data_IF_971808579039
#
_entry.id   IF_971808579039
#
_cell.length_a   1.000
_cell.length_b   1.000
_cell.length_c   1.000
_cell.angle_alpha   90.00
_cell.angle_beta   90.00
_cell.angle_gamma   90.00
#
_symmetry.space_group_name_H-M   'P 1'
#
loop_
_entity.id
_entity.type
_entity.pdbx_description
1 polymer ?
#
# COMPACT_ATOMS: atom_id res chain seq x y z
N UNK A 1 -5.13 13.56 15.16
CA UNK A 1 -5.70 11.76 14.73
C UNK A 1 -6.34 11.94 13.52
N UNK A 2 -6.08 11.20 12.46
CA UNK A 2 -7.53 10.84 11.62
C UNK A 2 -7.36 9.37 11.56
N UNK A 3 -8.39 8.88 11.03
CA UNK A 3 -8.47 7.84 10.47
C UNK A 3 -7.66 7.16 9.75
N UNK A 4 -6.84 5.81 9.39
CA UNK A 4 -5.49 5.92 8.83
C UNK A 4 -6.37 4.69 7.87
N UNK A 5 -5.72 4.31 6.47
CA UNK A 5 -6.17 3.34 5.13
C UNK A 5 -4.21 3.18 5.79
N UNK A 6 -3.98 1.75 6.29
CA UNK A 6 -2.81 1.47 5.96
C UNK A 6 -2.32 -0.17 5.21
N UNK A 7 -1.68 -0.22 4.17
CA UNK A 7 -1.13 -1.56 3.15
C UNK A 7 -0.63 -2.21 4.00
N UNK A 8 -0.98 -3.37 4.78
CA UNK A 8 0.17 -4.37 5.22
C UNK A 8 0.77 -5.14 4.68
N UNK A 9 2.15 -5.03 3.92
CA UNK A 9 2.95 -6.34 3.28
C UNK A 9 2.98 -7.53 4.09
N UNK A 10 2.59 -9.07 3.74
CA UNK A 10 2.76 -9.74 4.53
C UNK A 10 4.58 -10.31 4.31
N UNK A 11 4.73 -11.27 5.27
CA UNK A 11 5.93 -11.43 5.70
C UNK A 11 6.74 -12.49 4.45
N UNK A 12 5.58 -12.64 3.48
CA UNK A 12 6.48 -13.16 2.17
C UNK A 12 6.28 -12.30 1.28
N UNK A 13 6.16 -10.74 1.13
CA UNK A 13 6.07 -9.52 0.58
C UNK A 13 7.68 -9.11 1.05
N UNK A 14 8.25 -8.97 2.22
CA UNK A 14 9.60 -8.96 2.29
C UNK A 14 10.65 -9.66 1.86
N UNK A 15 10.09 -11.29 2.42
CA UNK A 15 10.89 -11.74 1.86
C UNK A 15 11.47 -12.32 -0.26
N UNK A 16 10.18 -11.80 -0.32
CA UNK A 16 10.23 -11.70 -2.11
C UNK A 16 10.89 -10.26 -2.75
N UNK A 17 11.45 -9.78 -1.80
CA UNK A 17 11.98 -8.42 -2.05
C UNK A 17 13.67 -9.01 -2.63
N UNK A 18 14.09 -7.97 -3.28
CA UNK A 18 15.79 -8.57 -3.83
C UNK A 18 16.60 -8.84 -2.48
N UNK A 19 17.48 -9.68 -2.44
CA UNK A 19 18.39 -9.67 -1.19
C UNK A 19 19.46 -8.81 -0.97
N UNK A 20 19.47 -8.58 0.11
CA UNK A 20 19.90 -7.22 0.17
C UNK A 20 19.60 -5.67 0.19
N UNK A 21 17.74 -5.72 -0.17
CA UNK A 21 17.01 -4.68 0.04
C UNK A 21 16.69 -4.38 1.56
N UNK A 22 16.20 -5.62 2.31
CA UNK A 22 15.47 -5.14 3.40
C UNK A 22 16.48 -5.06 4.50
N UNK A 23 17.89 -5.64 4.25
CA UNK A 23 18.84 -5.65 4.66
C UNK A 23 19.58 -4.14 4.96
N UNK A 24 19.57 -3.66 3.55
CA UNK A 24 20.08 -2.06 3.26
C UNK A 24 18.97 -0.99 3.85
N UNK A 25 17.61 -1.42 3.76
CA UNK A 25 16.64 -0.30 4.54
C UNK A 25 16.06 -0.36 5.99
N UNK A 26 16.94 -2.11 6.62
CA UNK A 26 17.30 -1.87 7.74
C UNK A 26 18.38 -1.00 8.89
N UNK A 27 19.10 -0.87 7.88
CA UNK A 27 20.76 0.02 8.80
C UNK A 27 19.85 1.70 9.35
N UNK A 28 20.95 1.88 10.65
CA UNK A 28 20.43 2.90 11.00
C UNK A 28 20.91 4.22 10.01
N UNK A 29 21.46 4.12 8.89
CA UNK A 29 21.83 5.03 8.31
C UNK A 29 20.75 4.92 7.02
N UNK A 30 19.69 4.13 7.48
CA UNK A 30 18.42 4.44 6.22
C UNK A 30 17.21 4.56 6.84
N UNK A 31 17.31 4.60 8.17
CA UNK A 31 16.01 5.08 9.08
C UNK A 31 15.23 6.38 8.57
N UNK A 32 15.64 7.39 7.66
CA UNK A 32 14.66 8.26 6.66
C UNK A 32 13.96 7.29 5.80
N UNK A 33 14.37 6.35 5.21
CA UNK A 33 14.03 5.90 4.34
C UNK A 33 13.09 4.62 4.82
N UNK A 34 13.66 3.87 5.44
CA UNK A 34 12.17 3.08 6.24
C UNK A 34 10.55 3.79 6.74
N UNK A 35 11.25 5.01 7.25
CA UNK A 35 10.18 5.62 7.56
C UNK A 35 9.32 6.42 6.19
N UNK A 36 9.98 6.63 5.50
CA UNK A 36 9.28 6.88 4.26
C UNK A 36 8.51 5.90 3.66
N UNK A 37 9.00 4.34 3.14
CA UNK A 37 8.72 3.20 3.34
C UNK A 37 7.11 2.90 4.31
N UNK A 38 7.20 3.14 5.05
CA UNK A 38 5.99 2.92 6.34
C UNK A 38 4.97 3.68 5.70
N UNK A 39 5.50 5.05 5.37
CA UNK A 39 4.73 6.51 5.18
C UNK A 39 3.64 6.44 3.66
N UNK A 40 4.33 5.63 2.92
CA UNK A 40 3.86 4.99 1.43
C UNK A 40 2.95 4.16 1.48
N UNK A 41 3.07 3.27 2.67
CA UNK A 41 1.59 2.34 2.97
C UNK A 41 0.42 2.93 3.37
N UNK A 42 0.93 4.04 4.08
CA UNK A 42 -0.09 4.68 4.51
C UNK A 42 -1.33 5.82 4.08
N UNK A 43 -2.26 6.04 3.84
CA UNK A 43 -3.05 7.11 3.16
C UNK A 43 -4.03 7.22 4.48
N UNK A 44 -4.19 8.57 4.18
CA UNK A 44 -5.54 9.23 5.26
C UNK A 44 -6.90 9.02 4.71
N UNK A 45 -7.25 8.88 5.85
CA UNK A 45 -8.92 8.90 5.90
C UNK A 45 -9.09 7.39 6.01
N UNK A 46 -10.36 6.52 6.44
CA UNK A 46 -10.95 5.44 6.59
C UNK A 46 -11.62 4.61 5.19
N UNK A 47 -10.73 4.26 4.43
CA UNK A 47 -11.16 3.86 2.91
C UNK A 47 -11.43 2.09 2.97
N UNK A 48 -12.08 1.72 2.90
CA UNK A 48 -12.76 0.46 2.64
C UNK A 48 -12.56 0.07 1.11
N UNK A 49 -12.22 -1.01 0.40
CA UNK A 49 -12.04 -1.38 -0.85
C UNK A 49 -13.42 -1.37 -1.80
N UNK A 50 -14.50 -0.91 -1.24
CA UNK A 50 -15.42 -0.33 -1.68
C UNK A 50 -15.12 1.47 -2.09
N UNK A 51 -14.64 1.46 -1.24
CA UNK A 51 -14.25 3.36 -1.33
C UNK A 51 -13.38 3.52 -1.94
N UNK A 52 -12.11 2.56 -2.07
CA UNK A 52 -10.52 2.44 -2.64
C UNK A 52 -11.41 2.55 -4.30
N UNK A 53 -12.20 1.92 -4.16
CA UNK A 53 -12.54 1.37 -5.79
C UNK A 53 -13.86 1.59 -6.40
N UNK A 54 -14.50 3.08 -5.73
CA UNK A 54 -15.67 3.57 -5.86
C UNK A 54 -15.39 4.47 -7.13
N UNK A 55 -16.50 4.18 -8.34
CA UNK A 55 -16.43 5.12 -9.26
C UNK A 55 -15.51 4.22 -10.76
N UNK A 56 -14.76 3.42 -10.43
CA UNK A 56 -13.48 2.80 -10.98
C UNK A 56 -14.86 1.26 -11.74
N UNK A 57 -14.50 1.71 -13.25
CA UNK A 57 -15.24 0.73 -14.46
C UNK A 57 -13.92 0.33 -14.87
N UNK A 58 -13.89 -1.43 -15.27
CA UNK A 58 -13.35 -1.74 -16.41
C UNK A 58 -11.38 -1.68 -15.37
N UNK A 59 -10.34 -1.16 -16.71
CA UNK A 59 -9.06 -0.36 -16.16
C UNK A 59 -8.74 0.47 -15.46
N UNK A 60 -9.79 1.29 -14.56
CA UNK A 60 -9.82 2.62 -14.04
C UNK A 60 -9.13 2.64 -12.76
N UNK A 61 -7.85 3.51 -12.56
CA UNK A 61 -7.30 3.90 -11.45
C UNK A 61 -7.76 4.60 -10.78
N UNK A 62 -7.47 4.62 -9.32
CA UNK A 62 -7.86 5.85 -8.45
C UNK A 62 -6.78 5.90 -7.80
N UNK A 63 -6.19 7.50 -7.42
CA UNK A 63 -5.31 7.88 -7.15
C UNK A 63 -5.04 8.20 -6.05
N UNK A 64 -4.73 7.99 -4.80
CA UNK A 64 -4.42 8.69 -3.45
C UNK A 64 -3.07 8.92 -3.13
N UNK A 65 -3.39 10.40 -1.82
CA UNK A 65 -1.70 10.57 -1.86
C UNK A 65 -1.54 10.30 -0.34
N UNK A 66 -0.22 9.36 -0.58
CA UNK A 66 0.04 8.90 0.26
C UNK A 66 0.50 9.76 1.65
N UNK A 67 0.62 8.99 3.11
CA UNK A 67 1.15 10.20 4.35
C UNK A 67 2.72 10.62 3.66
N UNK A 68 3.72 10.02 2.67
CA UNK A 68 5.09 9.94 2.64
C UNK A 68 4.94 11.22 1.38
N UNK A 69 3.62 11.66 1.02
CA UNK A 69 3.51 12.81 -0.32
C UNK A 69 3.46 11.70 -1.42
N UNK A 70 4.20 10.54 -1.76
CA UNK A 70 3.72 9.79 -3.05
C UNK A 70 2.41 9.33 -3.24
N UNK A 71 2.08 9.08 -4.78
CA UNK A 71 1.58 8.60 -5.25
C UNK A 71 0.77 7.31 -5.24
N UNK A 72 -0.16 6.47 -4.83
CA UNK A 72 -0.56 5.59 -4.58
C UNK A 72 -1.97 5.52 -5.37
N UNK A 73 -1.60 4.10 -6.55
CA UNK A 73 -3.24 4.04 -7.41
C UNK A 73 -3.80 2.58 -6.90
N UNK A 74 -4.96 2.78 -6.72
CA UNK A 74 -5.70 1.52 -7.01
C UNK A 74 -6.70 1.21 -8.09
N UNK A 75 -6.70 -0.12 -8.63
CA UNK A 75 -7.34 -0.82 -9.31
C UNK A 75 -8.52 -1.75 -8.95
N UNK A 76 -9.31 -1.76 -9.51
CA UNK A 76 -10.07 -2.79 -9.59
C UNK A 76 -10.32 -3.79 -10.62
N UNK A 77 -9.72 -5.41 -10.74
CA UNK A 77 -10.03 -6.30 -11.67
C UNK A 77 -11.57 -6.51 -11.84
N UNK A 78 -11.41 -7.39 -13.24
CA UNK A 78 -13.12 -7.65 -13.39
C UNK A 78 -13.33 -8.77 -12.62
N UNK A 79 -12.31 -9.92 -12.18
CA UNK A 79 -12.16 -10.39 -11.00
C UNK A 79 -12.82 -10.30 -9.36
N UNK A 80 -12.90 -8.82 -9.28
CA UNK A 80 -12.94 -8.32 -7.78
C UNK A 80 -11.94 -8.04 -7.24
N UNK A 81 -10.87 -8.42 -7.51
CA UNK A 81 -9.67 -8.26 -6.72
C UNK A 81 -9.13 -7.27 -6.90
N UNK A 82 -8.78 -6.19 -5.69
CA UNK A 82 -7.85 -4.78 -5.64
C UNK A 82 -6.30 -5.00 -5.53
N UNK A 83 -6.19 -4.17 -6.85
CA UNK A 83 -4.98 -3.57 -6.88
C UNK A 83 -4.10 -2.67 -6.47
N UNK A 84 -2.89 -2.44 -5.85
CA UNK A 84 -2.25 -0.99 -5.08
C UNK A 84 -0.89 -1.25 -5.95
N UNK A 85 -0.66 0.28 -6.78
CA UNK A 85 0.26 0.35 -7.57
C UNK A 85 1.41 1.39 -6.62
N UNK A 86 2.63 1.32 -7.02
CA UNK A 86 3.09 2.66 -6.64
C UNK A 86 3.82 2.98 -7.83
N UNK A 87 4.21 4.33 -7.19
CA UNK A 87 4.77 5.02 -8.22
C UNK A 87 6.73 4.58 -9.60
N UNK A 88 6.79 3.47 -8.69
CA UNK A 88 7.88 2.28 -9.45
C UNK A 88 7.04 1.69 -10.54
N UNK A 89 5.48 1.59 -10.28
CA UNK A 89 4.55 0.67 -11.77
C UNK A 89 4.38 -0.47 -10.90
N UNK A 90 5.05 -1.07 -9.89
CA UNK A 90 5.12 -2.25 -8.83
C UNK A 90 3.39 -2.54 -8.67
N UNK A 91 2.97 -3.74 -8.76
CA UNK A 91 1.36 -3.69 -8.73
C UNK A 91 1.17 -5.13 -7.58
N UNK A 92 0.58 -4.62 -6.45
CA UNK A 92 0.50 -5.66 -5.05
C UNK A 92 -0.85 -5.82 -5.20
N UNK A 93 -1.49 -7.25 -5.21
CA UNK A 93 -3.50 -7.33 -5.14
C UNK A 93 -3.05 -7.40 -3.60
N UNK A 94 -4.40 -6.92 -3.24
CA UNK A 94 -4.88 -7.35 -1.97
C UNK A 94 -5.42 -8.67 -1.26
N UNK A 95 -4.46 -9.21 -0.67
CA UNK A 95 -5.00 -10.36 0.17
C UNK A 95 -5.90 -10.34 1.04
N UNK A 96 -6.22 -9.60 1.83
CA UNK A 96 -7.36 -9.56 2.64
C UNK A 96 -7.40 -7.47 3.05
N UNK A 97 -8.66 -7.97 2.52
CA UNK A 97 -9.25 -6.45 2.79
C UNK A 97 -10.34 -6.12 3.58
N UNK A 98 -10.07 -4.83 4.11
CA UNK A 98 -11.53 -4.82 5.46
C UNK A 98 -11.47 -4.86 6.54
N UNK A 99 -10.03 -5.11 6.97
CA UNK A 99 -9.51 -5.37 8.20
C UNK A 99 -9.89 -3.83 9.14
N UNK A 100 -11.12 -3.80 9.54
CA UNK A 100 -11.62 -2.32 10.56
C UNK A 100 -10.54 -2.34 11.62
N UNK A 101 -9.99 -1.37 12.33
CA UNK A 101 -9.80 -1.00 13.34
C UNK A 101 -9.99 0.41 14.00
N UNK A 102 -9.54 0.44 15.45
CA UNK A 102 -10.33 1.65 15.84
C UNK A 102 -9.87 2.91 15.05
N UNK A 103 -8.52 3.03 14.99
CA UNK A 103 -7.99 4.04 13.92
C UNK A 103 -8.06 4.09 12.62
N UNK A 104 -8.70 3.05 12.16
CA UNK A 104 -8.72 3.28 10.95
C UNK A 104 -9.38 1.51 10.10
N UNK A 105 -8.42 1.86 8.41
CA UNK A 105 -8.48 0.35 7.86
C UNK A 105 -7.34 -0.37 7.79
N UNK A 106 -7.06 -1.49 7.96
CA UNK A 106 -5.91 -2.50 7.36
C UNK A 106 -6.28 -3.42 5.54
N UNK A 107 -5.47 -3.10 4.99
CA UNK A 107 -5.94 -3.96 3.70
C UNK A 107 -3.90 -4.85 3.87
N UNK A 108 -4.32 -6.11 3.79
CA UNK A 108 -2.91 -6.77 3.59
C UNK A 108 -2.74 -6.92 2.47
N UNK A 109 -1.42 -6.85 1.48
CA UNK A 109 -0.98 -6.79 0.56
C UNK A 109 0.10 -7.92 0.36
N UNK A 110 0.28 -8.61 -0.82
CA UNK A 110 1.34 -9.12 -1.36
C UNK A 110 2.56 -8.89 -1.45
N UNK A 111 2.59 -7.37 -1.52
CA UNK A 111 4.03 -6.90 -1.84
C UNK A 111 4.36 -5.53 -1.11
N UNK A 112 5.49 -5.14 -0.88
CA UNK A 112 5.70 -3.86 -0.37
C UNK A 112 6.04 -2.97 -1.49
N UNK A 113 5.42 -1.65 -0.83
CA UNK A 113 5.25 -0.35 -1.89
C UNK A 113 6.86 0.49 -1.52
N UNK A 114 7.20 0.42 -2.54
CA UNK A 114 8.44 1.51 -2.61
C UNK A 114 8.41 2.69 -2.96
N UNK A 115 8.25 3.90 -2.49
CA UNK A 115 8.15 5.44 -2.58
C UNK A 115 9.88 5.94 -3.68
N UNK A 116 9.71 6.36 -4.29
CA UNK A 116 10.52 7.02 -5.57
C UNK A 116 11.84 7.55 -4.60
#
# INVERSE_FOLDING_TARGET
EGPFTVFAPTDDAFAALPDGTVETVMMDENKDQLTKILTAHVIPGRLTVADLTKGLSGDQFNNFDTVSGDALSVQRTRGGNAYIFDENGNAWRVTTADVMQSNGVIHVVEGVLLPR
#
